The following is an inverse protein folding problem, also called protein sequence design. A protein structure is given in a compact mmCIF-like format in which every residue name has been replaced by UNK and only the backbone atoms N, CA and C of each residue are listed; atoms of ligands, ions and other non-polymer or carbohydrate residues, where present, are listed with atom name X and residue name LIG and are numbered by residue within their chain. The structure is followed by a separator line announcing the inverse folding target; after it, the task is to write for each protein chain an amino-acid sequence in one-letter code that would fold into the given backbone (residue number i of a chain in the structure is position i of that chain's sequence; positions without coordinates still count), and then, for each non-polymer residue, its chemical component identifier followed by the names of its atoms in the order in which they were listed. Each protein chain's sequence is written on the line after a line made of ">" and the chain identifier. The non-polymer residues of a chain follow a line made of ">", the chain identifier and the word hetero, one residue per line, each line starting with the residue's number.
data_IF_519598955361
#
_entry.id   IF_519598955361
#
_cell.length_a   1.000
_cell.length_b   1.000
_cell.length_c   1.000
_cell.angle_alpha   90.00
_cell.angle_beta   90.00
_cell.angle_gamma   90.00
#
_symmetry.space_group_name_H-M   'P 1'
#
loop_
_entity.id
_entity.type
_entity.pdbx_description
1 polymer ?
#
# COMPACT_ATOMS: atom_id res chain seq x y z
N UNK A 1 -19.81 13.81 8.54
CA UNK A 1 -18.82 13.74 8.57
C UNK A 1 -18.12 12.50 7.26
N UNK A 2 -16.49 12.98 6.82
CA UNK A 2 -16.39 12.48 5.22
C UNK A 2 -15.80 11.03 5.45
N UNK A 3 -16.42 10.56 4.30
CA UNK A 3 -15.59 9.40 4.49
C UNK A 3 -13.94 8.92 4.52
N UNK A 4 -13.53 8.01 4.92
CA UNK A 4 -11.87 8.29 5.07
C UNK A 4 -11.52 7.41 3.44
N UNK A 5 -10.29 7.59 3.12
CA UNK A 5 -9.65 7.33 1.80
C UNK A 5 -8.37 6.84 2.34
N UNK A 6 -8.25 5.63 2.60
CA UNK A 6 -6.66 5.19 3.12
C UNK A 6 -6.01 4.80 1.73
N UNK A 7 -4.82 5.49 1.64
CA UNK A 7 -3.75 5.27 0.42
C UNK A 7 -2.22 4.59 1.08
N UNK A 8 -2.08 3.12 1.02
CA UNK A 8 -1.20 2.66 1.36
C UNK A 8 -0.30 2.34 0.37
N UNK A 9 1.44 2.68 1.05
CA UNK A 9 2.45 3.07 0.25
C UNK A 9 3.68 2.74 1.09
N UNK A 10 4.12 2.12 2.03
CA UNK A 10 4.84 2.12 3.28
C UNK A 10 6.16 1.84 2.68
N UNK A 11 5.89 0.60 1.68
CA UNK A 11 7.44 0.49 1.04
C UNK A 11 7.80 1.04 -0.36
N UNK A 12 7.06 2.02 -0.44
CA UNK A 12 7.27 2.80 -1.37
C UNK A 12 8.36 3.71 -1.45
N UNK A 13 10.02 3.34 -2.56
CA UNK A 13 10.92 4.40 -1.88
C UNK A 13 11.37 5.28 -3.08
N UNK A 14 11.28 4.73 -4.18
CA UNK A 14 12.17 5.63 -5.77
C UNK A 14 11.22 4.85 -6.89
N UNK A 15 11.68 5.50 -8.22
CA UNK A 15 11.41 4.98 -9.56
C UNK A 15 10.20 4.47 -9.68
N UNK A 16 9.27 4.38 -10.51
CA UNK A 16 7.94 3.75 -11.44
C UNK A 16 7.27 3.98 -10.10
N UNK A 17 7.08 2.84 -9.44
CA UNK A 17 6.01 2.66 -8.38
C UNK A 17 5.88 4.53 -7.42
N UNK A 18 6.90 5.09 -7.47
CA UNK A 18 6.64 6.37 -6.28
C UNK A 18 6.13 7.37 -7.47
N UNK A 19 6.44 7.61 -8.65
CA UNK A 19 5.87 8.42 -9.39
C UNK A 19 3.96 8.20 -9.43
N UNK A 20 3.52 6.47 -9.80
CA UNK A 20 2.07 6.39 -9.64
C UNK A 20 1.70 6.89 -7.88
N UNK A 21 2.55 6.56 -7.14
CA UNK A 21 1.64 7.38 -5.89
C UNK A 21 1.71 8.35 -6.11
N UNK A 22 2.51 9.46 -6.13
CA UNK A 22 2.66 10.84 -6.51
C UNK A 22 1.60 11.65 -6.89
N UNK A 23 1.50 10.77 -8.32
CA UNK A 23 0.32 10.88 -9.02
C UNK A 23 -1.50 11.05 -8.73
N UNK A 24 -0.93 9.41 -7.39
CA UNK A 24 -2.28 9.24 -7.33
C UNK A 24 -3.21 10.00 -5.76
N UNK A 25 -1.92 10.21 -5.34
CA UNK A 25 -1.88 11.32 -4.20
C UNK A 25 -2.51 13.14 -4.76
N UNK A 26 -1.59 13.55 -6.28
CA UNK A 26 -1.86 14.89 -6.81
C UNK A 26 -3.97 14.62 -6.49
N UNK A 27 -3.90 13.53 -7.77
CA UNK A 27 -5.53 13.58 -7.78
C UNK A 27 -5.84 13.87 -6.78
N UNK A 28 -6.22 13.07 -5.58
CA UNK A 28 -6.78 13.11 -4.60
C UNK A 28 -6.66 14.20 -3.85
N UNK A 29 -5.59 14.84 -4.00
CA UNK A 29 -5.85 16.28 -3.30
C UNK A 29 -6.51 17.35 -4.33
N UNK A 30 -6.19 17.39 -5.14
CA UNK A 30 -6.82 18.26 -6.54
C UNK A 30 -8.47 18.46 -6.15
N UNK A 31 -8.79 16.72 -6.54
CA UNK A 31 -10.09 16.66 -6.76
C UNK A 31 -11.26 16.06 -5.54
N UNK A 32 -10.65 15.25 -4.41
CA UNK A 32 -11.47 14.50 -3.44
C UNK A 32 -11.18 15.34 -2.30
N UNK A 33 -9.93 16.07 -1.61
CA UNK A 33 -10.08 16.45 -0.57
C UNK A 33 -11.03 16.85 0.40
N UNK A 34 -11.85 17.72 -0.47
CA UNK A 34 -12.89 18.49 0.04
C UNK A 34 -14.01 17.87 0.26
N UNK A 35 -14.41 16.17 -0.22
CA UNK A 35 -15.33 15.60 -0.21
C UNK A 35 -14.64 13.86 0.69
N UNK A 36 -13.81 13.92 0.68
CA UNK A 36 -13.04 12.72 1.55
C UNK A 36 -11.67 13.28 2.46
N UNK A 37 -11.86 12.56 3.35
CA UNK A 37 -10.72 12.40 4.67
C UNK A 37 -9.32 11.44 4.10
N UNK A 38 -8.58 11.89 2.89
CA UNK A 38 -7.02 10.91 2.67
C UNK A 38 -6.60 11.10 3.97
N UNK A 39 -5.80 9.75 3.99
CA UNK A 39 -4.89 9.13 4.55
C UNK A 39 -3.62 8.38 3.97
N UNK A 40 -2.44 8.92 3.88
CA UNK A 40 -1.69 8.27 3.41
C UNK A 40 -0.35 7.34 4.21
N UNK A 41 -0.58 6.31 4.52
CA UNK A 41 0.26 5.65 5.00
C UNK A 41 1.98 4.82 4.47
N UNK A 42 2.85 6.48 5.15
CA UNK A 42 4.35 6.08 4.37
C UNK A 42 5.23 5.78 5.39
N UNK A 43 6.31 5.29 4.73
CA UNK A 43 7.34 5.35 5.58
C UNK A 43 8.04 6.55 6.06
N UNK A 44 8.18 7.47 4.99
CA UNK A 44 8.52 8.76 5.53
C UNK A 44 7.46 10.10 4.38
N UNK A 45 7.07 11.05 5.15
CA UNK A 45 5.97 11.75 4.48
C UNK A 45 7.08 12.78 3.82
N UNK A 46 8.16 12.81 3.76
CA UNK A 46 8.88 13.67 2.78
C UNK A 46 8.85 13.11 1.37
N UNK A 47 8.56 11.71 0.91
CA UNK A 47 9.01 11.17 -0.33
C UNK A 47 7.86 12.53 -1.30
N UNK A 48 6.41 12.64 -0.69
CA UNK A 48 5.28 12.91 -1.06
C UNK A 48 4.64 13.65 0.00
N UNK A 49 4.66 14.75 -0.15
CA UNK A 49 3.65 15.97 0.66
C UNK A 49 2.85 16.56 -0.38
N UNK A 50 1.49 16.36 0.59
CA UNK A 50 0.57 17.34 -0.34
C UNK A 50 -0.07 17.95 1.12
N UNK A 51 -0.73 19.30 1.05
CA UNK A 51 -1.33 19.71 2.20
C UNK A 51 -2.54 19.88 2.97
N UNK A 52 -2.89 18.44 2.35
CA UNK A 52 -5.05 18.54 1.86
C UNK A 52 -4.75 16.96 2.60
N UNK A 53 -3.88 16.29 2.53
CA UNK A 53 -3.52 14.70 2.97
C UNK A 53 -2.80 14.81 4.72
N UNK A 54 -3.32 13.65 5.42
CA UNK A 54 -3.17 13.36 5.91
C UNK A 54 -1.72 12.07 6.28
N UNK A 55 -0.47 12.02 6.79
CA UNK A 55 0.27 10.88 6.65
C UNK A 55 0.23 10.40 8.03
N UNK A 56 0.46 8.94 7.98
CA UNK A 56 1.03 7.99 9.13
C UNK A 56 2.26 7.52 8.49
N UNK A 57 3.20 7.81 9.38
CA UNK A 57 5.01 7.39 9.76
C UNK A 57 4.68 5.68 10.14
N UNK A 58 5.69 5.10 8.71
CA UNK A 58 5.73 3.80 9.62
C UNK A 58 6.93 2.89 9.36
N UNK A 59 8.19 4.09 9.84
CA UNK A 59 9.35 3.65 9.04
C UNK A 59 9.99 2.18 9.83
N UNK A 60 9.51 1.54 10.25
CA UNK A 60 9.90 0.30 11.01
C UNK A 60 9.51 -0.73 10.03
N UNK A 61 8.10 -0.62 9.24
CA UNK A 61 7.72 -1.62 8.43
C UNK A 61 9.12 -1.94 7.32
N UNK A 62 9.61 -1.04 6.69
CA UNK A 62 10.71 -1.41 5.79
C UNK A 62 11.93 -1.92 6.22
N UNK A 63 12.19 -2.17 7.89
CA UNK A 63 13.47 -2.45 8.13
C UNK A 63 13.87 -3.97 7.78
N UNK A 64 12.46 -4.74 8.00
CA UNK A 64 12.31 -6.25 7.36
C UNK A 64 11.47 -6.71 6.61
N UNK A 65 11.56 -8.08 5.82
CA UNK A 65 10.40 -8.13 5.31
C UNK A 65 9.20 -9.04 6.71
N UNK A 66 9.50 -9.51 7.53
CA UNK A 66 8.44 -10.10 8.11
C UNK A 66 7.61 -9.13 9.24
N UNK A 67 8.17 -7.45 9.32
CA UNK A 67 7.45 -6.44 9.60
C UNK A 67 6.43 -5.91 8.74
N UNK A 68 6.69 -6.15 7.08
CA UNK A 68 6.00 -5.66 5.97
C UNK A 68 4.64 -6.85 6.39
N UNK A 69 4.72 -7.68 6.67
CA UNK A 69 3.95 -9.12 6.53
C UNK A 69 3.19 -9.05 7.62
N UNK A 70 3.43 -8.60 8.68
CA UNK A 70 2.66 -8.63 9.99
C UNK A 70 2.13 -6.93 9.68
N UNK A 71 2.66 -6.28 9.10
CA UNK A 71 1.81 -5.03 8.93
C UNK A 71 0.50 -5.24 8.01
N UNK A 72 0.83 -5.78 6.68
CA UNK A 72 -0.01 -5.77 5.57
C UNK A 72 -1.83 -6.77 6.12
N UNK A 73 -0.75 -8.10 7.25
CA UNK A 73 -1.86 -8.79 7.18
C UNK A 73 -3.02 -8.19 8.85
N UNK A 74 -1.73 -7.82 9.79
CA UNK A 74 -2.12 -7.88 11.21
C UNK A 74 -2.54 -6.26 11.84
N UNK A 75 -1.91 -5.23 11.56
CA UNK A 75 -1.61 -4.19 11.75
C UNK A 75 -2.77 -3.68 11.03
N UNK A 76 -2.77 -3.34 9.34
CA UNK A 76 -3.71 -2.59 8.93
C UNK A 76 -4.99 -3.35 8.86
N UNK A 77 -5.19 -4.65 9.35
CA UNK A 77 -6.61 -4.70 9.74
C UNK A 77 -7.00 -4.26 10.69
N UNK A 78 -6.21 -3.75 12.26
CA UNK A 78 -6.81 -3.11 13.12
C UNK A 78 -6.94 -1.71 12.57
N UNK A 79 -5.69 -1.10 12.21
CA UNK A 79 -6.23 -0.02 11.96
C UNK A 79 -7.25 0.54 10.52
N UNK A 80 -8.06 -0.55 9.83
CA UNK A 80 -8.80 -0.06 8.92
C UNK A 80 -10.18 0.12 9.49
N UNK A 81 -10.48 -0.91 10.81
CA UNK A 81 -11.27 -1.13 12.08
C UNK A 81 -11.34 0.44 12.19
N UNK A 82 -10.21 0.51 13.62
CA UNK A 82 -10.18 1.99 14.02
C UNK A 82 -10.51 3.34 12.89
N UNK A 83 -10.03 3.46 11.71
CA UNK A 83 -10.25 4.05 10.68
C UNK A 83 -11.91 4.76 10.15
N UNK A 84 -12.64 3.36 10.35
CA UNK A 84 -13.97 2.73 9.45
C UNK A 84 -14.01 3.40 8.15
N UNK A 85 -12.22 2.63 7.58
CA UNK A 85 -12.38 2.74 6.18
C UNK A 85 -13.05 2.75 5.46
N UNK A 86 -13.17 3.89 4.08
CA UNK A 86 -14.35 3.76 3.10
C UNK A 86 -13.65 3.00 1.68
N UNK A 87 -12.84 3.06 1.13
CA UNK A 87 -12.05 3.07 0.55
C UNK A 87 -10.49 2.06 1.35
N UNK A 88 -9.85 1.61 0.59
CA UNK A 88 -8.37 1.18 1.01
C UNK A 88 -7.85 1.08 -0.24
N UNK A 89 -6.80 1.91 -0.77
CA UNK A 89 -5.97 1.66 -1.54
C UNK A 89 -4.91 1.39 -1.82
N UNK A 90 -4.47 0.10 -2.29
CA UNK A 90 -2.81 -0.34 -1.73
C UNK A 90 -2.34 -0.01 -3.01
N UNK A 91 -1.40 0.61 -3.39
CA UNK A 91 -0.09 1.26 -4.12
C UNK A 91 1.04 0.13 -4.54
N UNK A 92 0.97 -1.22 -3.84
CA UNK A 92 2.15 -1.70 -3.75
C UNK A 92 1.68 -3.37 -3.88
N UNK A 93 2.06 -4.43 -4.71
CA UNK A 93 1.66 -5.59 -5.13
C UNK A 93 1.08 -6.77 -3.92
N UNK A 94 1.07 -6.42 -2.90
CA UNK A 94 0.25 -6.89 -1.66
C UNK A 94 -0.66 -6.50 -1.37
N UNK A 95 -1.94 -7.82 -1.55
CA UNK A 95 -3.24 -7.45 -0.87
C UNK A 95 -3.30 -7.30 0.82
N UNK A 96 -3.48 -6.30 1.50
CA UNK A 96 -3.37 -6.33 2.85
C UNK A 96 -4.82 -7.01 3.12
N UNK A 97 -5.03 -7.78 4.70
CA UNK A 97 -6.10 -7.85 5.32
C UNK A 97 -6.56 -6.78 5.88
N UNK A 98 -7.66 -6.10 5.16
CA UNK A 98 -8.27 -4.95 5.90
C UNK A 98 -10.10 -4.86 6.02
N UNK A 99 -10.43 -4.15 6.65
CA UNK A 99 -12.20 -4.19 6.53
C UNK A 99 -12.32 -2.47 5.70
N UNK A 100 -12.80 -2.24 4.77
CA UNK A 100 -12.86 -1.51 4.07
C UNK A 100 -14.25 -1.62 3.19
N UNK A 101 -15.22 -0.48 2.78
CA UNK A 101 -16.15 -1.11 1.95
C UNK A 101 -15.64 -1.68 0.63
N UNK A 102 -14.57 -0.59 -0.21
CA UNK A 102 -13.64 -0.90 -1.12
C UNK A 102 -12.34 -0.98 -0.97
N UNK A 103 -11.73 -2.18 -2.09
CA UNK A 103 -10.46 -2.01 -1.26
C UNK A 103 -10.22 -2.48 -2.76
N UNK A 104 -8.89 -1.76 -3.29
CA UNK A 104 -8.24 -1.48 -4.30
C UNK A 104 -6.66 -1.90 -4.52
N UNK A 105 -6.41 -2.63 -5.41
CA UNK A 105 -5.11 -3.30 -4.78
C UNK A 105 -3.91 -2.74 -6.60
N UNK A 106 -3.14 -1.73 -6.31
CA UNK A 106 -2.48 -1.57 -7.96
C UNK A 106 -1.54 -2.33 -8.10
N UNK A 107 -1.37 -3.22 -8.86
CA UNK A 107 -0.28 -4.28 -9.50
C UNK A 107 0.77 -3.92 -10.31
N UNK A 108 1.82 -3.27 -9.82
CA UNK A 108 3.03 -3.03 -10.24
C UNK A 108 3.55 -4.63 -11.35
N UNK A 109 3.51 -5.77 -10.87
CA UNK A 109 4.55 -7.05 -10.80
C UNK A 109 3.82 -7.90 -11.45
N UNK A 110 3.92 -8.82 -12.43
CA UNK A 110 3.22 -9.46 -12.72
C UNK A 110 3.39 -10.83 -11.97
N UNK A 111 4.15 -10.94 -11.09
CA UNK A 111 4.72 -12.08 -10.34
C UNK A 111 3.44 -12.75 -9.24
N UNK A 112 2.42 -12.46 -8.83
CA UNK A 112 1.27 -13.06 -8.52
C UNK A 112 0.56 -13.58 -9.89
N UNK A 113 0.30 -13.64 -11.11
CA UNK A 113 0.01 -14.10 -12.36
C UNK A 113 1.10 -15.25 -12.41
N UNK A 114 2.34 -15.21 -12.23
CA UNK A 114 3.33 -16.23 -12.92
C UNK A 114 3.09 -17.18 -11.80
N UNK A 115 3.43 -18.82 -12.98
CA UNK A 115 3.08 -20.00 -12.59
C UNK A 115 4.44 -20.44 -12.96
N UNK A 116 5.12 -20.23 -11.61
CA UNK A 116 6.65 -20.70 -11.58
C UNK A 116 6.90 -22.10 -11.53
N UNK A 117 7.85 -22.50 -12.76
CA UNK A 117 7.82 -24.15 -12.64
C UNK A 117 8.91 -24.47 -11.87
N UNK A 118 9.11 -25.49 -11.33
CA UNK A 118 9.51 -26.19 -10.37
C UNK A 118 11.30 -25.78 -10.48
N UNK A 119 12.00 -26.28 -11.60
CA UNK A 119 13.14 -25.80 -12.40
C UNK A 119 13.29 -24.53 -11.84
N UNK A 120 12.13 -23.53 -11.50
CA UNK A 120 12.70 -21.98 -11.80
C UNK A 120 12.76 -21.68 -9.77
N UNK A 121 12.91 -22.50 -9.12
CA UNK A 121 13.12 -22.90 -7.71
C UNK A 121 14.66 -22.68 -7.30
N UNK A 122 15.39 -23.35 -8.12
CA UNK A 122 16.55 -22.98 -8.04
C UNK A 122 17.53 -21.66 -8.65
N UNK A 123 16.84 -21.06 -8.79
CA UNK A 123 17.00 -19.67 -9.73
C UNK A 123 16.78 -18.41 -8.79
N UNK A 124 15.72 -18.50 -8.06
CA UNK A 124 14.93 -17.52 -7.07
C UNK A 124 14.02 -17.87 -6.21
N UNK A 125 14.25 -18.39 -5.29
CA UNK A 125 13.26 -18.42 -4.29
C UNK A 125 12.64 -17.76 -3.65
N UNK A 126 12.87 -16.42 -3.60
CA UNK A 126 12.28 -15.26 -2.93
C UNK A 126 11.54 -15.13 -4.17
N UNK A 127 11.80 -14.90 -5.43
CA UNK A 127 10.38 -14.68 -6.01
C UNK A 127 9.49 -16.13 -6.30
N UNK A 128 10.09 -16.84 -6.31
CA UNK A 128 8.87 -17.90 -5.95
C UNK A 128 7.94 -18.10 -4.75
N UNK A 129 8.63 -17.74 -3.53
CA UNK A 129 7.59 -17.41 -2.61
C UNK A 129 6.79 -16.77 -2.35
N UNK A 130 7.22 -15.36 -3.44
CA UNK A 130 6.59 -14.01 -3.38
C UNK A 130 5.21 -14.54 -4.38
N UNK A 131 5.29 -15.47 -5.31
CA UNK A 131 4.02 -15.99 -6.22
C UNK A 131 3.30 -16.23 -6.11
N UNK A 132 3.11 -16.76 -4.40
CA UNK A 132 2.08 -17.29 -3.60
C UNK A 132 1.66 -17.19 -3.01
N UNK A 133 2.02 -15.69 -2.82
CA UNK A 133 1.05 -14.54 -2.12
C UNK A 133 0.39 -13.49 -3.03
#
# INVERSE_FOLDING_TARGET
>A
MKKIIVVSAVNLVEGGTLTIFKNALTELNEHFAERYRIIALVHDKKLAYFPNIEYLEYPWVKKRWINRVYFEYFFCRSLSKKLNAYLWLAIHDMTPDVTATLRVVYCHNSTPFYHPKLSSIKYSYKEYLFSQF
#
